data_IF_868996692092
#
_entry.id   IF_868996692092
#
_cell.length_a   1.000
_cell.length_b   1.000
_cell.length_c   1.000
_cell.angle_alpha   90.00
_cell.angle_beta   90.00
_cell.angle_gamma   90.00
#
_symmetry.space_group_name_H-M   'P 1'
#
loop_
_entity.id
_entity.type
_entity.pdbx_description
1 polymer ?
#
# COMPACT_ATOMS: atom_id res chain seq x y z
N UNK A 1 -5.07 -7.89 -22.51
CA UNK A 1 -4.77 -7.24 -20.71
C UNK A 1 -3.54 -8.78 -19.88
N UNK A 2 -2.41 -8.97 -20.01
CA UNK A 2 -0.91 -9.65 -19.59
C UNK A 2 -1.36 -10.31 -18.05
N UNK A 3 -2.01 -9.75 -17.37
CA UNK A 3 -2.03 -10.27 -15.25
C UNK A 3 -2.93 -11.51 -15.07
N UNK A 4 -3.97 -11.43 -16.20
CA UNK A 4 -4.95 -12.46 -15.78
C UNK A 4 -5.37 -13.61 -16.38
N UNK A 5 -4.70 -14.78 -16.38
CA UNK A 5 -5.23 -15.94 -17.02
C UNK A 5 -5.78 -16.94 -16.62
N UNK A 6 -6.57 -17.50 -16.88
CA UNK A 6 -7.39 -18.64 -16.23
C UNK A 6 -8.54 -17.80 -15.19
N UNK A 7 -9.09 -18.75 -14.05
CA UNK A 7 -10.31 -18.60 -13.17
C UNK A 7 -10.10 -17.41 -12.63
N UNK A 8 -9.01 -16.32 -12.42
CA UNK A 8 -8.48 -15.25 -11.60
C UNK A 8 -9.10 -14.10 -12.02
N UNK A 9 -9.74 -13.21 -11.47
CA UNK A 9 -9.50 -11.75 -11.98
C UNK A 9 -9.53 -10.77 -10.54
N UNK A 10 -8.97 -9.55 -11.22
CA UNK A 10 -8.27 -8.54 -10.20
C UNK A 10 -9.71 -8.07 -9.15
N UNK A 11 -10.78 -8.72 -9.19
CA UNK A 11 -11.42 -8.45 -8.06
C UNK A 11 -11.16 -9.80 -6.34
N UNK A 12 -11.12 -10.92 -7.76
CA UNK A 12 -11.19 -12.07 -6.58
C UNK A 12 -9.33 -12.05 -5.73
N UNK A 13 -8.30 -11.13 -6.52
CA UNK A 13 -6.93 -11.00 -6.16
C UNK A 13 -7.06 -10.00 -4.96
N UNK A 14 -8.31 -8.75 -4.89
CA UNK A 14 -8.35 -8.19 -3.89
C UNK A 14 -8.65 -8.06 -2.82
N UNK A 15 -9.53 -9.12 -2.57
CA UNK A 15 -10.60 -9.75 -1.80
C UNK A 15 -9.81 -11.32 -1.05
N UNK A 16 -8.55 -11.87 -2.26
CA UNK A 16 -7.42 -12.54 -1.31
C UNK A 16 -6.69 -12.03 -0.36
N UNK A 17 -6.30 -10.86 -0.81
CA UNK A 17 -5.16 -9.90 -0.40
C UNK A 17 -6.05 -9.86 0.89
N UNK A 18 -7.04 -9.03 0.93
CA UNK A 18 -7.45 -8.12 1.77
C UNK A 18 -7.74 -9.18 3.19
N UNK A 19 -8.28 -10.29 3.04
CA UNK A 19 -8.37 -11.54 3.76
C UNK A 19 -7.14 -11.99 4.27
N UNK A 20 -5.95 -11.99 3.33
CA UNK A 20 -5.18 -12.49 3.94
C UNK A 20 -4.77 -11.15 5.09
N UNK A 21 -4.39 -10.18 4.95
CA UNK A 21 -4.03 -9.06 5.53
C UNK A 21 -4.98 -8.98 7.03
N UNK A 22 -6.32 -9.26 7.23
CA UNK A 22 -7.25 -9.35 8.41
C UNK A 22 -6.93 -10.64 8.73
N UNK A 23 -6.83 -11.97 8.27
CA UNK A 23 -6.46 -13.30 9.45
C UNK A 23 -4.85 -12.57 9.83
N UNK A 24 -4.13 -12.02 9.18
CA UNK A 24 -2.72 -11.99 9.60
C UNK A 24 -3.09 -10.58 10.78
N UNK A 25 -3.48 -10.20 10.73
CA UNK A 25 -3.93 -9.01 12.01
C UNK A 25 -4.32 -9.67 13.22
N UNK A 26 -3.03 -9.51 14.08
CA UNK A 26 -3.27 -10.74 14.97
C UNK A 26 -2.50 -11.89 15.17
N UNK A 27 -2.11 -12.73 14.09
CA UNK A 27 -0.70 -13.68 14.23
C UNK A 27 0.72 -13.34 13.56
N UNK A 28 1.50 -14.12 14.33
CA UNK A 28 3.19 -13.65 14.10
C UNK A 28 2.72 -14.67 12.81
N UNK A 29 2.46 -14.90 11.99
CA UNK A 29 3.22 -15.63 10.87
C UNK A 29 4.38 -14.86 10.51
N UNK A 30 5.23 -16.43 10.16
CA UNK A 30 6.41 -16.22 9.97
C UNK A 30 6.64 -16.29 8.55
N UNK A 31 7.41 -15.53 7.71
CA UNK A 31 7.43 -15.26 6.47
C UNK A 31 6.91 -16.31 5.03
N UNK A 32 7.82 -17.50 6.02
CA UNK A 32 7.33 -18.77 4.64
C UNK A 32 6.36 -19.29 4.09
N UNK A 33 5.50 -19.27 5.08
CA UNK A 33 4.19 -20.19 4.03
C UNK A 33 2.80 -19.72 5.37
N UNK A 34 1.82 -19.43 3.70
CA UNK A 34 0.68 -19.35 4.57
C UNK A 34 0.22 -20.82 5.28
N UNK A 35 -0.60 -20.34 6.57
CA UNK A 35 -1.26 -22.02 7.11
C UNK A 35 -2.57 -22.46 6.28
N UNK A 36 -2.46 -23.41 6.49
CA UNK A 36 -3.63 -24.58 6.12
C UNK A 36 -5.15 -23.97 6.32
N UNK A 37 -5.02 -23.65 7.97
CA UNK A 37 -6.44 -22.96 8.41
C UNK A 37 -7.10 -21.88 7.70
N UNK A 38 -5.69 -21.05 7.30
CA UNK A 38 -6.02 -19.25 6.71
C UNK A 38 -6.29 -19.58 5.17
N UNK A 39 -5.88 -20.92 4.46
CA UNK A 39 -5.90 -21.07 3.00
C UNK A 39 -6.85 -21.38 3.26
N UNK A 40 -8.11 -22.05 4.07
CA UNK A 40 -9.30 -22.45 4.44
C UNK A 40 -10.36 -21.49 3.93
N UNK A 41 -9.73 -20.93 5.27
CA UNK A 41 -10.69 -19.69 5.63
C UNK A 41 -11.05 -18.82 4.43
N UNK A 42 -9.76 -18.54 3.44
CA UNK A 42 -9.41 -17.82 2.30
C UNK A 42 -10.36 -17.99 1.24
N UNK A 43 -10.35 -19.75 0.32
CA UNK A 43 -11.12 -20.12 0.03
C UNK A 43 -12.94 -20.13 0.26
N UNK A 44 -13.22 -20.09 1.79
CA UNK A 44 -14.66 -20.01 2.01
C UNK A 44 -14.98 -18.72 1.63
N UNK A 45 -14.61 -17.61 1.59
CA UNK A 45 -14.71 -16.47 1.60
C UNK A 45 -14.90 -16.04 0.28
N UNK A 46 -13.66 -16.56 -0.83
CA UNK A 46 -13.72 -16.59 -1.83
C UNK A 46 -14.91 -17.28 -2.98
N UNK A 47 -14.92 -18.28 -2.56
CA UNK A 47 -16.14 -19.20 -3.19
C UNK A 47 -17.18 -18.47 -3.13
N UNK A 48 -17.71 -17.84 -2.21
CA UNK A 48 -18.99 -17.13 -1.71
C UNK A 48 -19.91 -16.38 -2.73
N UNK A 49 -18.87 -14.80 -3.26
CA UNK A 49 -19.63 -14.27 -4.11
C UNK A 49 -18.79 -14.44 -5.49
N UNK A 50 -18.12 -15.46 -5.85
CA UNK A 50 -17.47 -16.11 -7.04
C UNK A 50 -17.81 -17.32 -8.08
N UNK A 51 -18.34 -17.69 -6.75
CA UNK A 51 -18.75 -19.42 -7.36
C UNK A 51 -17.51 -20.26 -6.71
N UNK A 52 -17.91 -21.64 -6.18
CA UNK A 52 -17.72 -22.92 -5.11
C UNK A 52 -16.87 -23.21 -6.19
N UNK A 53 -16.09 -23.08 -6.89
CA UNK A 53 -14.74 -24.18 -7.46
C UNK A 53 -13.36 -23.81 -7.39
N UNK A 54 -12.84 -22.94 -6.76
CA UNK A 54 -11.33 -22.65 -5.75
C UNK A 54 -11.44 -23.91 -4.55
N UNK A 55 -10.45 -24.80 -5.12
CA UNK A 55 -9.85 -25.67 -3.83
C UNK A 55 -8.97 -24.77 -3.26
N UNK A 56 -8.35 -25.44 -1.87
CA UNK A 56 -7.19 -24.88 -1.43
C UNK A 56 -6.18 -24.56 -2.19
N UNK A 57 -5.71 -25.27 -2.76
CA UNK A 57 -4.70 -25.83 -3.30
C UNK A 57 -4.66 -24.38 -4.68
N UNK A 58 -5.63 -24.27 -5.44
CA UNK A 58 -5.71 -23.26 -6.21
C UNK A 58 -5.35 -21.77 -5.58
N UNK A 59 -6.03 -21.72 -4.14
CA UNK A 59 -5.47 -20.33 -3.33
C UNK A 59 -4.06 -20.63 -3.27
N UNK A 60 -3.13 -21.46 -2.63
CA UNK A 60 -1.68 -22.09 -2.38
C UNK A 60 -1.17 -21.23 -3.48
N UNK A 61 -1.45 -22.14 -5.33
CA UNK A 61 -1.14 -21.75 -5.92
C UNK A 61 -0.90 -19.97 -6.37
N UNK A 62 -1.85 -19.37 -6.37
CA UNK A 62 -2.30 -17.68 -6.60
C UNK A 62 -1.23 -17.13 -5.52
N UNK A 63 -1.52 -17.63 -4.11
CA UNK A 63 -0.66 -16.90 -3.05
C UNK A 63 0.55 -17.26 -3.66
N UNK A 64 1.15 -18.46 -3.77
CA UNK A 64 2.73 -18.30 -4.47
C UNK A 64 3.05 -17.32 -5.68
N UNK A 65 2.33 -17.62 -6.82
CA UNK A 65 2.49 -16.50 -7.61
C UNK A 65 2.53 -14.92 -7.21
N UNK A 66 1.79 -14.43 -6.46
CA UNK A 66 1.59 -12.93 -6.11
C UNK A 66 2.85 -12.99 -5.16
N UNK A 67 3.47 -13.71 -4.13
CA UNK A 67 4.72 -13.41 -3.38
C UNK A 67 5.66 -13.38 -4.36
N UNK A 68 5.79 -14.53 -5.55
CA UNK A 68 6.96 -14.34 -6.58
C UNK A 68 6.82 -12.86 -7.32
N UNK A 69 5.82 -12.55 -7.61
CA UNK A 69 5.66 -11.59 -8.31
C UNK A 69 6.30 -10.15 -7.79
N UNK A 70 5.52 -10.09 -6.51
CA UNK A 70 6.06 -8.89 -5.57
C UNK A 70 7.42 -9.09 -5.20
N UNK A 71 8.05 -9.92 -5.40
CA UNK A 71 9.90 -10.27 -5.03
C UNK A 71 10.18 -9.92 -6.01
N UNK A 72 9.78 -10.27 -7.37
CA UNK A 72 10.45 -9.72 -8.73
C UNK A 72 10.36 -8.45 -8.53
N UNK A 73 8.92 -7.43 -8.13
CA UNK A 73 9.09 -6.25 -8.45
C UNK A 73 9.39 -5.51 -7.49
N UNK A 74 10.23 -5.79 -6.04
CA UNK A 74 10.90 -5.47 -5.11
C UNK A 74 12.43 -5.50 -5.86
N UNK A 75 12.54 -6.66 -6.62
CA UNK A 75 14.01 -6.36 -6.53
C UNK A 75 13.98 -5.35 -7.44
N UNK A 76 13.09 -5.19 -9.27
CA UNK A 76 13.31 -4.33 -9.52
C UNK A 76 13.32 -3.16 -9.01
N UNK A 77 12.76 -2.80 -7.91
CA UNK A 77 12.54 -1.48 -7.29
C UNK A 77 13.89 -1.07 -6.51
N UNK A 78 14.06 -2.06 -6.23
CA UNK A 78 15.47 -2.10 -5.28
C UNK A 78 16.77 -1.94 -5.88
N UNK A 79 16.54 -2.53 -7.15
CA UNK A 79 17.81 -2.25 -8.40
C UNK A 79 17.66 -0.96 -8.83
N UNK A 80 16.86 -0.17 -9.45
CA UNK A 80 16.21 0.81 -9.73
C UNK A 80 16.93 1.76 -8.67
N UNK A 81 18.04 2.90 -8.46
CA UNK A 81 18.17 3.92 -7.62
C UNK A 81 17.03 5.13 -8.58
N UNK A 82 16.00 5.32 -8.25
CA UNK A 82 15.05 6.57 -8.49
C UNK A 82 16.29 7.56 -7.89
N UNK A 83 16.88 7.74 -8.59
CA UNK A 83 17.36 9.37 -8.78
C UNK A 83 15.76 10.46 -9.13
N UNK A 84 15.39 10.28 -7.70
CA UNK A 84 14.42 11.79 -8.14
C UNK A 84 15.25 12.84 -8.48
N UNK A 85 15.42 12.96 -9.74
CA UNK A 85 15.37 14.16 -10.66
C UNK A 85 14.48 15.13 -9.90
N UNK A 86 15.04 16.08 -9.48
CA UNK A 86 14.39 17.38 -8.80
C UNK A 86 14.73 17.68 -10.14
N UNK A 87 14.01 18.03 -11.32
CA UNK A 87 14.10 18.72 -12.58
C UNK A 87 14.06 20.31 -12.25
N UNK A 88 13.98 20.74 -11.71
CA UNK A 88 13.78 22.42 -12.15
C UNK A 88 13.53 22.31 -13.56
N UNK A 89 12.47 22.78 -14.28
CA UNK A 89 11.83 22.98 -15.33
C UNK A 89 11.73 24.86 -15.44
N UNK A 90 13.35 25.05 -16.15
CA UNK A 90 13.45 26.75 -16.41
C UNK A 90 12.83 26.70 -17.48
N UNK A 91 11.65 27.65 -17.35
CA UNK A 91 10.70 27.78 -18.86
C UNK A 91 11.19 29.70 -18.63
N UNK A 92 12.49 29.63 -19.67
CA UNK A 92 13.08 31.10 -19.57
C UNK A 92 12.21 31.69 -21.18
N UNK A 93 10.91 32.55 -21.06
CA UNK A 93 10.49 33.46 -22.13
C UNK A 93 10.72 34.54 -22.02
N UNK A 94 11.14 35.67 -22.26
CA UNK A 94 11.24 37.02 -21.70
C UNK A 94 10.77 38.08 -20.97
N UNK A 95 9.91 37.91 -19.65
CA UNK A 95 9.22 38.28 -18.74
C UNK A 95 8.63 37.81 -17.34
N UNK A 96 9.07 36.49 -17.36
CA UNK A 96 8.70 36.32 -15.51
C UNK A 96 9.43 34.73 -15.54
N UNK A 97 10.15 34.77 -14.32
CA UNK A 97 10.66 33.77 -14.08
C UNK A 97 9.89 32.95 -12.71
N UNK A 98 9.20 32.23 -13.65
CA UNK A 98 8.53 31.57 -12.06
C UNK A 98 9.20 29.93 -11.61
N UNK A 99 9.52 30.34 -10.51
CA UNK A 99 10.06 29.21 -9.77
C UNK A 99 9.23 28.32 -8.68
N UNK A 100 8.62 26.85 -9.32
CA UNK A 100 8.08 26.12 -8.55
C UNK A 100 8.90 25.37 -7.99
N UNK A 101 8.91 25.88 -6.36
CA UNK A 101 9.63 24.92 -5.50
C UNK A 101 8.27 24.35 -4.51
N UNK A 102 8.60 22.56 -4.50
CA UNK A 102 8.36 22.28 -3.73
C UNK A 102 8.53 22.74 -2.07
N UNK A 103 8.43 23.21 -1.23
CA UNK A 103 8.84 23.98 0.02
C UNK A 103 7.41 24.63 0.79
N UNK A 104 6.53 24.33 0.86
CA UNK A 104 6.38 24.04 2.31
C UNK A 104 4.96 23.27 2.86
N UNK A 105 5.24 22.37 3.73
CA UNK A 105 4.19 21.40 4.48
C UNK A 105 3.68 22.99 5.60
N UNK A 106 2.39 23.26 5.32
CA UNK A 106 1.71 24.49 6.19
C UNK A 106 1.73 24.47 7.71
N UNK A 107 2.81 24.45 8.25
CA UNK A 107 2.81 24.61 9.64
C UNK A 107 2.17 25.39 10.42
N UNK A 108 0.40 24.57 10.62
CA UNK A 108 0.03 24.92 11.90
C UNK A 108 -0.02 26.07 12.58
N UNK A 109 -0.34 26.85 12.72
CA UNK A 109 -0.07 28.48 13.72
C UNK A 109 -0.49 27.69 15.32
N UNK A 110 0.99 27.77 15.80
CA UNK A 110 1.06 27.43 17.38
C UNK A 110 0.48 28.96 17.91
N UNK A 111 -0.99 29.01 18.35
CA UNK A 111 -1.79 29.37 19.61
C UNK A 111 -0.85 29.97 20.42
N UNK A 112 -0.08 31.11 20.82
CA UNK A 112 0.68 31.22 21.44
C UNK A 112 -0.23 31.34 22.98
N UNK A 113 -0.04 30.79 24.24
CA UNK A 113 -0.48 30.58 25.56
C UNK A 113 0.66 32.04 25.74
N UNK A 114 -0.86 33.31 26.30
CA UNK A 114 0.29 33.95 27.51
C UNK A 114 0.12 33.88 28.57
N UNK A 115 1.56 33.74 29.19
CA UNK A 115 2.13 33.71 30.62
C UNK A 115 1.86 34.97 31.44
N UNK A 116 0.72 34.57 32.51
CA UNK A 116 0.81 34.77 33.55
C UNK A 116 1.22 36.61 34.00
N UNK A 117 0.28 37.25 34.88
CA UNK A 117 -0.35 38.39 35.86
C UNK A 117 0.55 39.60 35.80
N UNK A 118 -0.17 40.57 37.05
CA UNK A 118 -0.35 40.12 38.20
C UNK A 118 -1.44 41.29 39.01
N UNK A 119 -2.17 40.97 39.60
CA UNK A 119 -3.19 41.91 40.89
C UNK A 119 -4.48 42.56 40.47
N UNK A 120 -5.21 42.66 41.26
CA UNK A 120 -5.68 42.76 42.39
C UNK A 120 -6.95 42.29 43.18
N UNK A 121 -6.98 42.57 44.09
CA UNK A 121 -8.27 42.28 44.89
C UNK A 121 -8.98 43.17 45.20
N UNK A 122 -10.47 43.16 45.68
CA UNK A 122 -11.67 43.07 46.62
C UNK A 122 -12.56 42.13 46.32
#
# INVERSE_FOLDING_TARGET
>A
MFFYQGKWTQEMDSLLLSTLITLRSGRKCEDANVPDDVLCNVRAVLNHPFGGDLTTDDIAVRVNLLKARFRRFKKVVDDVKVEILHEVITISDNTEVIVLSETDVPKAPIRGKPNDSPADSD
#
